data_IF_913061495242
#
_entry.id   IF_913061495242
#
_cell.length_a   1.000
_cell.length_b   1.000
_cell.length_c   1.000
_cell.angle_alpha   90.00
_cell.angle_beta   90.00
_cell.angle_gamma   90.00
#
_symmetry.space_group_name_H-M   'P 1'
#
loop_
_entity.id
_entity.type
_entity.pdbx_description
1 polymer ?
#
# COMPACT_ATOMS: atom_id res chain seq x y z
N UNK A 1 -18.27 2.93 21.18
CA UNK A 1 -17.13 1.72 21.48
C UNK A 1 -15.84 1.84 20.40
N UNK A 2 -14.57 2.53 21.64
CA UNK A 2 -13.86 2.27 20.57
C UNK A 2 -13.18 1.05 20.68
N UNK A 3 -12.94 0.10 19.43
CA UNK A 3 -12.43 -0.76 19.72
C UNK A 3 -10.93 -0.84 20.11
N UNK A 4 -10.21 -1.53 21.39
CA UNK A 4 -8.96 -1.39 21.73
C UNK A 4 -7.69 -1.79 20.62
N UNK A 5 -6.58 -1.36 20.50
CA UNK A 5 -5.68 -1.76 19.44
C UNK A 5 -5.52 -3.20 19.22
N UNK A 6 -5.57 -4.19 20.40
CA UNK A 6 -5.63 -5.17 20.56
C UNK A 6 -6.20 -6.35 19.63
N UNK A 7 -7.50 -5.61 19.42
CA UNK A 7 -8.74 -6.31 18.77
C UNK A 7 -8.62 -6.52 17.15
N UNK A 8 -7.80 -5.70 16.44
CA UNK A 8 -7.56 -5.56 15.22
C UNK A 8 -6.71 -6.56 15.31
N UNK A 9 -7.18 -7.53 14.06
CA UNK A 9 -6.66 -8.83 13.78
C UNK A 9 -4.87 -8.47 12.87
N UNK A 10 -3.92 -9.32 13.56
CA UNK A 10 -2.31 -8.97 13.17
C UNK A 10 -2.59 -9.25 11.42
N UNK A 11 -2.54 -7.83 10.35
CA UNK A 11 -2.31 -7.72 9.20
C UNK A 11 -1.55 -9.07 8.65
N UNK A 12 -1.78 -9.32 7.87
CA UNK A 12 -0.51 -10.23 6.56
C UNK A 12 0.48 -9.76 5.66
N UNK A 13 1.55 -9.68 6.22
CA UNK A 13 2.32 -8.86 5.43
C UNK A 13 3.71 -10.21 4.63
N UNK A 14 3.40 -9.28 2.82
CA UNK A 14 4.24 -10.33 2.11
C UNK A 14 4.93 -9.30 1.26
N UNK A 15 5.97 -9.83 0.78
CA UNK A 15 6.62 -9.23 -0.65
C UNK A 15 6.13 -9.68 -1.24
N UNK A 16 6.11 -8.64 -2.49
CA UNK A 16 5.69 -9.33 -3.74
C UNK A 16 6.90 -9.11 -4.71
N UNK A 17 8.24 -10.43 -4.94
CA UNK A 17 9.30 -9.34 -5.72
C UNK A 17 9.18 -9.85 -6.91
N UNK A 18 8.44 -9.62 -8.15
CA UNK A 18 7.95 -9.50 -8.81
C UNK A 18 7.74 -8.07 -9.08
N UNK A 19 7.26 -7.81 -8.32
CA UNK A 19 6.82 -5.88 -8.09
C UNK A 19 7.88 -5.23 -7.47
N UNK A 20 9.03 -5.22 -6.03
CA UNK A 20 9.59 -5.22 -5.32
C UNK A 20 8.46 -4.73 -4.94
N UNK A 21 7.54 -5.23 -4.05
CA UNK A 21 6.63 -4.21 -3.64
C UNK A 21 6.33 -4.84 -2.20
N UNK A 22 5.80 -4.04 -0.66
CA UNK A 22 5.27 -5.05 0.35
C UNK A 22 3.73 -4.75 0.21
N UNK A 23 3.03 -6.18 0.59
CA UNK A 23 1.56 -6.31 0.28
C UNK A 23 1.16 -6.77 1.56
N UNK A 24 0.27 -5.67 2.02
CA UNK A 24 -0.65 -5.46 3.21
C UNK A 24 -1.84 -6.30 3.39
N UNK A 25 -2.13 -7.17 3.77
CA UNK A 25 -3.94 -7.73 4.05
C UNK A 25 -4.43 -7.43 5.88
N UNK A 26 -5.18 -6.38 5.12
CA UNK A 26 -5.92 -6.50 6.50
C UNK A 26 -7.40 -7.43 6.75
N UNK A 27 -7.41 -7.75 7.71
CA UNK A 27 -7.95 -8.63 7.68
C UNK A 27 -9.45 -8.52 9.17
N UNK A 28 -10.95 -8.74 8.63
CA UNK A 28 -11.24 -8.95 10.19
C UNK A 28 -11.45 -10.41 11.16
N UNK A 29 -12.56 -9.78 12.14
CA UNK A 29 -12.17 -10.91 13.10
C UNK A 29 -12.26 -12.36 13.05
N UNK A 30 -13.10 -12.70 11.56
CA UNK A 30 -13.39 -13.98 11.02
C UNK A 30 -11.94 -14.21 9.94
N UNK A 31 -11.12 -13.19 10.20
CA UNK A 31 -9.81 -13.98 9.13
C UNK A 31 -9.91 -13.45 7.71
N UNK A 32 -11.51 -13.15 7.38
CA UNK A 32 -11.49 -12.44 6.13
C UNK A 32 -10.78 -11.44 5.79
N UNK A 33 -9.72 -11.27 4.27
CA UNK A 33 -9.13 -10.19 3.74
C UNK A 33 -10.18 -8.92 3.68
N UNK A 34 -10.29 -7.78 4.36
CA UNK A 34 -11.30 -6.65 3.72
C UNK A 34 -10.56 -5.48 3.02
N UNK A 35 -9.07 -5.59 3.36
CA UNK A 35 -8.60 -4.49 2.56
C UNK A 35 -7.06 -5.02 1.94
N UNK A 36 -6.27 -4.72 1.25
CA UNK A 36 -5.03 -5.10 1.00
C UNK A 36 -4.44 -3.27 0.53
N UNK A 37 -2.82 -3.35 0.93
CA UNK A 37 -2.39 -1.86 0.43
C UNK A 37 -1.28 -2.72 -0.18
N UNK A 38 -0.46 -2.27 -1.37
CA UNK A 38 -1.51 -1.76 -2.45
C UNK A 38 -2.82 -2.94 -2.60
N UNK A 39 -3.75 -1.44 -3.03
CA UNK A 39 -5.26 -2.41 -3.39
C UNK A 39 -4.74 -2.98 -4.91
N UNK A 40 -6.02 -3.61 -5.13
CA UNK A 40 -5.79 -5.43 -6.50
C UNK A 40 -5.49 -4.40 -7.67
N UNK A 41 -6.53 -3.26 -7.89
CA UNK A 41 -6.48 -2.44 -9.09
C UNK A 41 -5.12 -1.44 -8.96
N UNK A 42 -4.49 -0.79 -8.14
CA UNK A 42 -2.97 -0.58 -7.78
C UNK A 42 -2.33 -1.41 -8.46
N UNK A 43 -2.34 -2.58 -7.68
CA UNK A 43 -0.82 -3.99 -7.97
C UNK A 43 -1.38 -4.39 -9.47
N UNK A 44 -2.62 -4.31 -10.04
CA UNK A 44 -2.48 -4.47 -11.59
C UNK A 44 -2.02 -3.48 -12.49
N UNK A 45 -2.34 -1.59 -12.04
CA UNK A 45 -1.05 -0.71 -12.36
C UNK A 45 0.28 -1.04 -12.29
N UNK A 46 0.47 -1.48 -11.31
CA UNK A 46 1.60 -1.58 -11.11
C UNK A 46 2.15 -3.00 -12.42
N UNK A 47 1.41 -3.79 -12.08
CA UNK A 47 2.52 -5.06 -13.30
C UNK A 47 1.97 -4.29 -14.54
N UNK A 48 1.05 -4.15 -15.11
CA UNK A 48 1.00 -3.06 -16.75
C UNK A 48 2.37 -1.45 -16.80
N UNK A 49 2.38 -1.18 -15.40
CA UNK A 49 3.95 -0.07 -15.96
C UNK A 49 5.04 -1.10 -16.28
N UNK A 50 5.30 -2.20 -15.28
CA UNK A 50 6.44 -3.04 -15.60
C UNK A 50 6.16 -3.75 -16.73
N UNK A 51 5.54 -4.39 -17.47
CA UNK A 51 5.55 -5.01 -18.84
C UNK A 51 5.28 -3.91 -20.00
N UNK A 52 4.72 -2.78 -19.87
CA UNK A 52 4.50 -1.92 -20.82
C UNK A 52 5.71 -0.58 -20.92
N UNK A 53 5.81 -0.17 -19.28
CA UNK A 53 6.40 1.24 -19.07
C UNK A 53 5.20 2.09 -19.63
N UNK A 54 3.65 2.05 -19.38
CA UNK A 54 2.45 2.81 -20.02
C UNK A 54 2.60 3.31 -18.40
N UNK A 55 2.02 4.95 -18.40
CA UNK A 55 1.61 5.24 -17.36
C UNK A 55 2.63 6.28 -16.36
N UNK A 56 2.54 7.01 -15.18
CA UNK A 56 3.26 7.83 -14.66
C UNK A 56 4.05 6.66 -14.07
N UNK A 57 5.27 7.08 -13.82
CA UNK A 57 6.48 6.56 -12.84
C UNK A 57 5.98 5.86 -11.56
N UNK A 58 5.57 4.99 -10.98
CA UNK A 58 4.78 4.97 -9.76
C UNK A 58 5.92 5.17 -8.32
N UNK A 59 7.10 4.94 -9.09
CA UNK A 59 8.14 5.21 -7.84
C UNK A 59 9.26 6.52 -8.43
N UNK A 60 8.38 7.14 -8.90
CA UNK A 60 8.73 8.98 -8.93
C UNK A 60 8.55 9.98 -7.34
N UNK A 61 8.91 10.41 -6.67
CA UNK A 61 9.14 10.81 -5.95
C UNK A 61 8.02 11.86 -6.04
N UNK A 62 6.82 12.15 -4.96
CA UNK A 62 5.80 13.22 -4.90
C UNK A 62 6.52 14.64 -4.80
N UNK A 63 6.70 15.57 -5.97
CA UNK A 63 6.69 16.93 -5.93
C UNK A 63 6.13 17.55 -4.85
N UNK A 64 5.08 17.02 -4.46
CA UNK A 64 4.00 17.83 -3.17
C UNK A 64 4.19 16.58 -1.75
N UNK A 65 5.05 15.60 -1.63
CA UNK A 65 5.70 15.19 -0.59
C UNK A 65 6.22 15.66 0.42
N UNK A 66 7.50 16.35 -0.50
CA UNK A 66 8.75 17.30 0.26
C UNK A 66 8.32 18.60 0.70
N UNK A 67 6.88 19.10 0.49
CA UNK A 67 6.50 20.35 0.82
C UNK A 67 6.14 20.37 2.48
N UNK A 68 5.64 19.39 2.45
CA UNK A 68 4.63 19.10 3.95
C UNK A 68 5.86 19.19 5.39
N UNK A 69 7.14 19.21 5.07
CA UNK A 69 8.02 18.57 6.26
C UNK A 69 9.07 20.16 6.39
N UNK A 70 8.77 21.25 5.49
CA UNK A 70 9.36 22.55 6.07
C UNK A 70 9.24 22.89 7.54
N UNK A 71 9.74 22.88 8.04
CA UNK A 71 9.39 23.86 9.73
C UNK A 71 9.07 25.09 9.46
N UNK A 72 8.37 25.62 10.05
CA UNK A 72 8.45 27.30 9.98
C UNK A 72 9.68 27.58 11.18
N UNK A 73 10.40 28.41 10.54
CA UNK A 73 11.11 29.47 11.23
C UNK A 73 10.88 30.47 11.69
#
# INVERSE_FOLDING_TARGET
MAASARDVPDPCIRHDAALGLVVIELRDRAGAVIRTLPSAAQIAAYRRWVDTGDGPDPFAPDPGAVAAEAPAG
#
